data_IF_089320279900
#
_entry.id   IF_089320279900
#
_cell.length_a   1.000
_cell.length_b   1.000
_cell.length_c   1.000
_cell.angle_alpha   90.00
_cell.angle_beta   90.00
_cell.angle_gamma   90.00
#
_symmetry.space_group_name_H-M   'P 1'
#
loop_
_entity.id
_entity.type
_entity.pdbx_description
1 polymer ?
#
# COMPACT_ATOMS: atom_id res chain seq x y z
N UNK A 1 3.56 6.48 13.56
CA UNK A 1 3.58 4.92 13.12
C UNK A 1 4.53 5.00 11.58
N UNK A 2 5.87 4.66 11.66
CA UNK A 2 6.23 4.67 9.83
C UNK A 2 5.93 3.35 8.71
N UNK A 3 5.15 2.67 9.52
CA UNK A 3 4.49 1.81 8.29
C UNK A 3 3.16 1.80 9.00
N UNK A 4 2.34 0.56 7.71
CA UNK A 4 0.83 0.96 8.09
C UNK A 4 0.88 -0.44 8.48
N UNK A 5 -0.11 -0.70 9.17
CA UNK A 5 -0.39 -2.31 10.02
C UNK A 5 -0.73 -2.93 8.94
N UNK A 6 -0.52 -4.42 8.50
CA UNK A 6 -0.33 -5.47 7.36
C UNK A 6 -1.67 -6.16 7.82
N UNK A 7 -2.27 -6.25 9.11
CA UNK A 7 -3.78 -6.88 9.18
C UNK A 7 -4.81 -5.79 9.42
N UNK A 8 -5.76 -5.92 9.62
CA UNK A 8 -6.85 -5.42 9.95
C UNK A 8 -7.23 -5.21 11.34
N UNK A 9 -7.20 -4.17 11.48
CA UNK A 9 -7.12 -3.16 13.40
C UNK A 9 -8.84 -3.87 13.63
N UNK A 10 -9.40 -3.36 12.73
CA UNK A 10 -11.14 -3.76 12.86
C UNK A 10 -11.31 -5.13 13.46
N UNK A 11 -10.73 -6.08 12.25
CA UNK A 11 -11.02 -7.46 12.58
C UNK A 11 -10.22 -7.82 14.03
N UNK A 12 -8.81 -7.40 14.18
CA UNK A 12 -7.94 -7.69 15.51
C UNK A 12 -9.38 -7.42 16.74
N UNK A 13 -10.00 -5.87 16.74
CA UNK A 13 -10.83 -5.34 17.88
C UNK A 13 -11.88 -6.22 18.15
N UNK A 14 -13.12 -6.83 17.29
CA UNK A 14 -13.95 -7.32 16.58
C UNK A 14 -14.14 -8.95 17.49
N UNK A 15 -12.65 -9.56 16.58
CA UNK A 15 -12.67 -11.30 16.76
C UNK A 15 -12.07 -11.12 18.27
N UNK A 16 -11.11 -9.99 19.18
CA UNK A 16 -10.51 -10.37 20.59
C UNK A 16 -12.33 -10.26 21.17
N UNK A 17 -12.90 -9.42 20.65
CA UNK A 17 -14.16 -8.79 21.60
C UNK A 17 -15.66 -9.89 21.81
N UNK A 18 -15.67 -10.60 20.51
CA UNK A 18 -16.29 -11.90 20.63
C UNK A 18 -15.81 -12.88 21.50
N UNK A 19 -14.25 -12.62 21.76
CA UNK A 19 -13.25 -14.06 21.94
C UNK A 19 -13.14 -13.76 23.61
N UNK A 20 -13.44 -12.48 24.43
CA UNK A 20 -13.36 -12.03 25.31
C UNK A 20 -14.95 -11.77 26.27
N UNK A 21 -16.00 -12.25 25.46
CA UNK A 21 -16.95 -12.02 26.11
C UNK A 21 -17.56 -13.51 27.05
N UNK A 22 -18.01 -12.59 28.45
CA UNK A 22 -18.64 -13.38 29.34
C UNK A 22 -19.85 -14.47 28.77
N UNK A 23 -20.21 -14.11 27.87
CA UNK A 23 -21.56 -14.70 27.29
C UNK A 23 -21.45 -14.87 26.26
N UNK A 24 -22.07 -15.64 24.62
CA UNK A 24 -22.29 -15.54 23.48
C UNK A 24 -23.20 -14.08 23.41
N UNK A 25 -22.28 -13.35 22.64
CA UNK A 25 -22.80 -11.90 22.19
C UNK A 25 -23.15 -12.45 20.42
N UNK A 26 -24.45 -12.25 20.13
CA UNK A 26 -24.59 -12.00 18.45
C UNK A 26 -23.84 -11.05 18.22
N UNK A 27 -23.52 -11.20 16.33
CA UNK A 27 -22.36 -10.41 15.60
C UNK A 27 -22.56 -10.44 14.24
N UNK A 28 -23.66 -9.44 14.08
CA UNK A 28 -23.30 -9.73 12.06
C UNK A 28 -23.11 -7.80 12.20
N UNK A 29 -21.91 -8.00 11.61
CA UNK A 29 -21.50 -6.52 11.23
C UNK A 29 -20.76 -6.79 9.69
N UNK A 30 -21.11 -5.87 8.70
CA UNK A 30 -20.49 -5.36 7.91
C UNK A 30 -19.62 -4.07 7.78
N UNK A 31 -18.72 -4.24 7.14
CA UNK A 31 -17.13 -3.19 7.43
C UNK A 31 -16.20 -3.18 6.25
N UNK A 32 -15.84 -1.76 5.89
CA UNK A 32 -15.32 -1.14 4.94
C UNK A 32 -13.76 -0.85 5.35
N UNK A 33 -12.58 -1.42 4.51
CA UNK A 33 -11.28 -0.85 4.75
C UNK A 33 -10.89 -0.18 3.66
N UNK A 34 -9.42 -0.02 3.84
CA UNK A 34 -8.57 0.69 2.52
C UNK A 34 -8.72 -0.13 0.89
N UNK A 35 -8.71 0.36 -0.15
CA UNK A 35 -9.10 -0.23 -1.11
C UNK A 35 -10.63 -0.52 -1.69
N UNK A 36 -11.29 -0.55 -0.80
CA UNK A 36 -12.88 -1.08 -1.48
C UNK A 36 -13.13 -2.21 -0.42
N UNK A 37 -11.99 -2.37 0.62
CA UNK A 37 -12.63 -3.94 0.80
C UNK A 37 -13.60 -3.87 1.83
N UNK A 38 -14.15 -5.21 1.94
CA UNK A 38 -15.69 -5.35 2.65
C UNK A 38 -15.50 -6.66 3.40
N UNK A 39 -15.26 -6.80 4.84
CA UNK A 39 -15.54 -7.81 5.11
C UNK A 39 -16.98 -7.80 6.11
N UNK A 40 -17.35 -9.30 6.33
CA UNK A 40 -18.63 -9.79 6.99
C UNK A 40 -18.12 -10.52 8.02
N UNK A 41 -18.23 -10.16 9.33
CA UNK A 41 -18.55 -10.93 10.65
C UNK A 41 -19.76 -11.62 11.34
N UNK A 42 -20.08 -12.42 11.14
CA UNK A 42 -21.24 -12.96 12.05
C UNK A 42 -20.80 -13.90 12.68
N UNK A 43 -21.53 -13.89 14.06
CA UNK A 43 -21.44 -14.97 15.11
C UNK A 43 -23.08 -15.20 15.71
N UNK A 44 -23.19 -16.45 15.69
CA UNK A 44 -24.59 -16.67 16.39
C UNK A 44 -24.78 -17.14 18.40
N UNK A 45 -25.33 -16.62 19.16
CA UNK A 45 -25.61 -17.33 20.40
C UNK A 45 -25.99 -18.89 20.59
N UNK A 46 -26.72 -19.31 19.43
CA UNK A 46 -27.12 -20.39 18.87
C UNK A 46 -25.81 -21.15 18.61
N UNK A 47 -24.99 -20.78 18.42
CA UNK A 47 -23.09 -21.29 17.76
C UNK A 47 -22.38 -20.94 18.47
N UNK A 48 -22.24 -20.51 19.77
CA UNK A 48 -21.24 -19.74 20.25
C UNK A 48 -19.58 -19.67 19.68
N UNK A 49 -19.28 -21.29 19.69
CA UNK A 49 -17.74 -21.12 19.40
C UNK A 49 -17.67 -21.12 17.97
N UNK A 50 -18.22 -20.86 17.06
CA UNK A 50 -17.88 -20.71 15.46
C UNK A 50 -18.41 -19.07 15.18
N UNK A 51 -17.53 -18.48 14.58
CA UNK A 51 -17.70 -17.21 13.85
C UNK A 51 -17.04 -17.37 12.58
N UNK A 52 -18.41 -16.96 11.54
CA UNK A 52 -17.84 -16.77 10.67
C UNK A 52 -17.57 -15.33 9.67
N UNK A 53 -16.33 -15.39 9.14
CA UNK A 53 -15.65 -14.04 8.50
C UNK A 53 -15.27 -14.18 7.06
N UNK A 54 -16.44 -13.16 6.54
CA UNK A 54 -16.15 -13.20 4.36
C UNK A 54 -15.70 -12.11 4.17
N UNK A 55 -14.99 -12.08 3.26
CA UNK A 55 -14.33 -11.41 2.85
C UNK A 55 -14.58 -10.96 1.28
N UNK A 56 -14.79 -9.55 0.74
CA UNK A 56 -14.49 -9.46 -0.88
C UNK A 56 -13.90 -8.57 -0.62
N UNK A 57 -13.06 -8.40 -2.01
CA UNK A 57 -12.18 -7.15 -2.67
C UNK A 57 -12.51 -6.94 -4.02
N UNK A 58 -12.24 -5.85 -4.61
CA UNK A 58 -12.42 -5.19 -5.97
C UNK A 58 -11.23 -6.00 -6.80
N UNK A 59 -12.06 -6.66 -8.10
CA UNK A 59 -10.77 -7.49 -9.23
C UNK A 59 -9.94 -6.57 -9.73
N UNK A 60 -8.82 -6.68 -9.16
CA UNK A 60 -7.43 -6.52 -9.69
C UNK A 60 -7.53 -5.97 -10.86
N UNK A 61 -8.01 -6.39 -12.24
CA UNK A 61 -8.02 -5.89 -13.08
C UNK A 61 -10.01 -5.56 -13.90
N UNK A 62 -9.78 -4.67 -14.75
CA UNK A 62 -11.10 -4.35 -15.17
C UNK A 62 -11.80 -5.17 -16.33
N UNK A 63 -10.45 -5.87 -17.18
CA UNK A 63 -10.72 -6.93 -17.96
C UNK A 63 -11.44 -8.44 -17.56
N UNK A 64 -11.07 -8.64 -16.03
CA UNK A 64 -11.53 -9.90 -15.44
C UNK A 64 -13.02 -10.36 -15.93
N UNK A 65 -13.26 -11.20 -16.71
CA UNK A 65 -14.89 -11.76 -16.53
C UNK A 65 -15.47 -11.76 -15.41
N UNK A 66 -16.44 -11.52 -14.85
CA UNK A 66 -16.91 -12.22 -13.82
C UNK A 66 -17.28 -12.97 -13.41
N UNK A 67 -16.76 -14.72 -14.19
CA UNK A 67 -17.43 -15.91 -14.48
C UNK A 67 -16.60 -16.70 -13.48
N UNK A 68 -15.89 -16.14 -12.34
CA UNK A 68 -15.46 -17.38 -11.66
C UNK A 68 -15.82 -16.55 -9.89
N UNK A 69 -17.31 -17.37 -9.51
CA UNK A 69 -17.39 -16.70 -8.37
C UNK A 69 -16.41 -17.05 -6.80
N UNK A 70 -15.31 -17.44 -6.53
CA UNK A 70 -14.56 -17.43 -5.85
C UNK A 70 -12.89 -17.47 -6.21
N UNK A 71 -11.76 -17.69 -5.07
CA UNK A 71 -11.13 -17.86 -5.42
C UNK A 71 -10.43 -18.91 -6.12
N UNK A 72 -9.24 -19.25 -6.86
CA UNK A 72 -8.73 -20.22 -6.98
C UNK A 72 -8.47 -21.39 -6.43
N UNK A 73 -8.74 -22.58 -7.06
CA UNK A 73 -8.11 -23.56 -5.91
C UNK A 73 -7.09 -23.90 -4.99
N UNK A 74 -5.90 -23.49 -6.07
CA UNK A 74 -4.74 -23.41 -5.21
C UNK A 74 -4.84 -22.54 -4.20
N UNK A 75 -5.59 -20.45 -4.01
CA UNK A 75 -5.20 -20.43 -2.88
C UNK A 75 -6.57 -20.52 -2.47
N UNK A 76 -7.32 -21.32 -2.54
CA UNK A 76 -8.07 -22.55 -1.51
C UNK A 76 -7.20 -23.07 -0.54
N UNK A 77 -6.80 -23.78 -1.49
CA UNK A 77 -5.77 -25.13 -0.46
C UNK A 77 -4.87 -24.43 0.22
N UNK A 78 -3.84 -22.71 0.02
CA UNK A 78 -3.19 -22.52 0.83
C UNK A 78 -3.62 -21.91 2.10
N UNK A 79 -5.10 -21.20 1.73
CA UNK A 79 -5.88 -20.88 3.01
C UNK A 79 -6.08 -22.11 3.90
N UNK A 80 -6.73 -23.22 3.70
CA UNK A 80 -6.87 -24.23 4.50
C UNK A 80 -5.42 -24.57 4.93
N UNK A 81 -4.73 -24.88 4.23
CA UNK A 81 -3.25 -25.30 5.21
C UNK A 81 -3.00 -24.04 5.88
N UNK A 82 -2.89 -22.46 5.60
CA UNK A 82 -1.91 -21.53 6.29
C UNK A 82 -3.57 -21.68 7.63
N UNK A 83 -4.67 -21.81 7.48
CA UNK A 83 -5.57 -21.57 9.01
C UNK A 83 -6.20 -22.52 9.55
N UNK A 84 -5.97 -23.93 8.91
CA UNK A 84 -6.26 -25.23 9.75
C UNK A 84 -6.68 -25.65 10.77
N UNK A 85 -5.70 -24.89 11.53
CA UNK A 85 -5.38 -24.97 13.05
C UNK A 85 -6.87 -24.34 14.21
N UNK A 86 -7.55 -23.83 13.47
CA UNK A 86 -8.71 -22.61 13.57
C UNK A 86 -9.41 -22.39 12.80
N UNK A 87 -9.60 -22.31 11.84
CA UNK A 87 -10.87 -22.07 10.52
C UNK A 87 -10.89 -23.02 9.68
N UNK A 88 -12.09 -23.13 9.05
CA UNK A 88 -12.30 -24.05 8.05
C UNK A 88 -12.84 -23.04 6.85
N UNK A 89 -12.44 -24.00 5.69
CA UNK A 89 -13.09 -22.59 4.05
C UNK A 89 -14.60 -23.02 4.32
N UNK A 90 -14.94 -22.30 4.11
CA UNK A 90 -17.05 -22.57 3.74
C UNK A 90 -16.67 -22.35 2.15
N UNK A 91 -17.26 -23.75 1.81
CA UNK A 91 -17.98 -23.24 0.04
C UNK A 91 -19.05 -24.19 -0.32
N UNK A 92 -19.93 -23.40 -1.06
CA UNK A 92 -19.41 -22.04 -1.45
C UNK A 92 -19.15 -20.97 -0.91
N UNK A 93 -18.71 -19.83 -1.04
CA UNK A 93 -18.51 -18.88 -0.34
C UNK A 93 -19.86 -17.80 0.11
N UNK A 94 -20.00 -17.40 1.18
CA UNK A 94 -21.23 -16.16 1.21
C UNK A 94 -21.58 -15.44 0.32
N UNK A 95 -22.69 -15.46 -0.18
CA UNK A 95 -23.32 -14.51 -1.60
C UNK A 95 -22.57 -13.01 -1.42
N UNK A 96 -22.43 -12.39 -2.42
CA UNK A 96 -21.84 -11.34 -2.70
C UNK A 96 -20.06 -11.52 -2.05
N UNK A 97 -19.33 -12.32 -1.52
CA UNK A 97 -18.23 -12.53 -0.58
C UNK A 97 -17.20 -13.90 -2.09
N UNK A 98 -15.87 -13.26 -1.94
CA UNK A 98 -14.87 -14.50 -2.65
C UNK A 98 -14.82 -15.41 -1.91
N UNK A 99 -14.46 -15.15 -0.58
CA UNK A 99 -13.99 -16.53 0.63
C UNK A 99 -14.64 -16.00 1.80
N UNK A 100 -15.07 -16.66 2.41
CA UNK A 100 -15.55 -17.39 3.86
C UNK A 100 -15.48 -18.55 4.66
N UNK A 101 -14.55 -17.72 5.81
CA UNK A 101 -13.96 -18.68 7.22
C UNK A 101 -14.98 -19.39 8.07
N UNK A 102 -15.32 -20.39 8.44
CA UNK A 102 -15.46 -20.78 9.54
C UNK A 102 -14.70 -21.27 10.94
N UNK A 103 -14.37 -19.96 11.44
CA UNK A 103 -13.02 -19.43 12.65
C UNK A 103 -14.09 -20.38 13.95
N UNK A 104 -13.01 -20.95 14.30
CA UNK A 104 -13.63 -21.66 15.79
C UNK A 104 -12.03 -22.04 16.47
N UNK A 105 -12.17 -21.15 17.65
CA UNK A 105 -11.05 -20.80 18.75
C UNK A 105 -11.01 -22.23 19.47
N UNK A 106 -11.45 -22.54 19.90
CA UNK A 106 -12.21 -23.58 21.14
C UNK A 106 -10.88 -24.48 21.17
N UNK A 107 -9.80 -24.82 19.94
CA UNK A 107 -8.95 -25.79 20.22
C UNK A 107 -7.91 -24.95 20.29
N UNK A 108 -7.88 -23.80 21.08
CA UNK A 108 -6.72 -23.26 21.33
C UNK A 108 -6.72 -23.00 22.33
N UNK A 109 -5.71 -23.84 23.06
CA UNK A 109 -6.46 -23.42 24.68
C UNK A 109 -4.97 -22.56 25.42
N UNK A 110 -4.36 -22.04 24.54
CA UNK A 110 -3.57 -20.85 25.56
C UNK A 110 -4.01 -19.29 24.78
N UNK A 111 -3.91 -18.50 25.46
CA UNK A 111 -4.78 -16.98 25.49
C UNK A 111 -3.60 -16.39 24.55
N UNK A 112 -2.27 -16.93 24.15
CA UNK A 112 -1.15 -16.45 23.35
C UNK A 112 -1.33 -16.78 21.67
N UNK A 113 -1.74 -18.15 21.78
CA UNK A 113 -2.42 -19.04 20.79
C UNK A 113 -3.48 -17.91 20.01
N UNK A 114 -4.29 -17.89 20.15
CA UNK A 114 -6.15 -17.03 19.72
C UNK A 114 -5.08 -16.06 19.52
N UNK A 115 -4.77 -15.10 20.34
CA UNK A 115 -3.78 -13.65 19.81
C UNK A 115 -2.92 -13.96 18.43
N UNK A 116 -2.36 -15.10 18.42
CA UNK A 116 -1.65 -15.16 16.87
C UNK A 116 -2.37 -15.72 16.07
N UNK A 117 -3.95 -16.11 16.17
CA UNK A 117 -4.57 -16.81 15.37
C UNK A 117 -5.57 -15.58 14.47
N UNK A 118 -5.77 -14.62 15.59
CA UNK A 118 -6.44 -13.32 15.51
C UNK A 118 -5.74 -12.51 14.36
N UNK A 119 -4.38 -12.53 14.75
CA UNK A 119 -3.36 -11.40 13.92
C UNK A 119 -3.05 -12.22 12.73
N UNK A 120 -3.22 -13.58 12.85
CA UNK A 120 -3.05 -14.43 11.39
C UNK A 120 -4.16 -14.13 10.14
N UNK A 121 -5.18 -13.90 10.49
CA UNK A 121 -7.21 -14.21 10.09
C UNK A 121 -6.93 -12.47 9.54
N UNK A 122 -6.46 -11.62 10.74
CA UNK A 122 -6.56 -10.18 10.54
C UNK A 122 -5.65 -9.79 9.18
N UNK A 123 -4.26 -10.62 8.41
CA UNK A 123 -4.30 -10.67 7.47
C UNK A 123 -5.12 -11.22 5.68
N UNK A 124 -5.54 -11.71 6.23
CA UNK A 124 -6.97 -11.80 5.05
C UNK A 124 -7.15 -11.84 4.10
N UNK A 125 -6.84 -10.10 3.72
CA UNK A 125 -6.76 -9.86 2.30
C UNK A 125 -5.67 -9.79 1.54
N UNK A 126 -4.30 -10.15 2.36
CA UNK A 126 -3.25 -10.36 1.35
C UNK A 126 -3.65 -11.13 1.03
N UNK A 127 -4.06 -12.10 1.66
CA UNK A 127 -3.73 -13.46 0.59
C UNK A 127 -4.97 -13.32 -0.81
N UNK A 128 -5.99 -12.87 0.00
CA UNK A 128 -6.92 -12.45 -1.78
C UNK A 128 -6.13 -11.82 -2.40
N UNK A 129 -5.44 -10.95 -2.68
CA UNK A 129 -4.89 -9.94 -3.47
C UNK A 129 -3.72 -10.31 -3.89
N UNK A 130 -2.94 -11.44 -2.98
CA UNK A 130 -1.72 -12.53 -3.73
C UNK A 130 -2.35 -13.55 -4.48
N UNK A 131 -3.42 -14.00 -4.44
CA UNK A 131 -4.29 -14.62 -5.00
C UNK A 131 -4.04 -14.05 -6.47
N UNK A 132 -4.84 -12.88 -6.85
CA UNK A 132 -5.43 -11.95 -7.85
C UNK A 132 -4.05 -11.67 -8.52
N UNK A 133 -2.70 -11.00 -7.58
CA UNK A 133 -1.93 -10.70 -8.40
C UNK A 133 -0.79 -12.05 -9.21
N UNK A 134 -1.14 -13.51 -8.65
CA UNK A 134 -0.38 -14.28 -9.08
C UNK A 134 -0.95 -14.77 -10.35
N UNK A 135 -2.53 -14.82 -10.63
CA UNK A 135 -3.14 -15.39 -11.30
C UNK A 135 -2.51 -14.52 -12.80
N UNK A 136 -2.71 -13.14 -12.17
CA UNK A 136 -2.48 -12.09 -13.47
C UNK A 136 -1.32 -12.05 -14.19
N UNK A 137 -0.45 -12.08 -12.90
CA UNK A 137 1.44 -12.67 -13.50
C UNK A 137 1.13 -13.87 -13.91
N UNK A 138 0.42 -14.89 -13.99
CA UNK A 138 0.79 -15.83 -14.83
C UNK A 138 -0.05 -15.62 -15.95
N UNK A 139 -0.88 -15.06 -16.34
CA UNK A 139 -1.25 -14.78 -17.23
C UNK A 139 -0.27 -13.82 -18.46
N UNK A 140 0.25 -13.10 -17.62
CA UNK A 140 1.23 -11.73 -18.75
C UNK A 140 2.46 -12.50 -18.99
N UNK A 141 2.46 -14.13 -19.14
CA UNK A 141 3.90 -14.65 -20.06
C UNK A 141 5.52 -13.96 -19.17
N UNK A 142 6.34 -14.54 -20.64
CA UNK A 142 7.22 -13.88 -19.85
C UNK A 142 7.60 -12.66 -20.17
N UNK A 143 7.02 -11.81 -20.99
CA UNK A 143 6.85 -10.41 -21.00
C UNK A 143 5.82 -9.58 -21.57
N UNK A 144 5.22 -8.05 -21.00
CA UNK A 144 4.31 -7.74 -21.18
C UNK A 144 4.05 -6.44 -20.08
N UNK A 145 2.56 -5.45 -20.40
CA UNK A 145 2.56 -4.94 -19.13
C UNK A 145 0.84 -5.22 -18.97
N UNK A 146 0.57 -4.74 -17.43
CA UNK A 146 -0.99 -4.65 -17.52
C UNK A 146 -1.45 -3.71 -16.35
N UNK A 147 -2.21 -3.29 -16.40
CA UNK A 147 -3.14 -1.98 -15.45
C UNK A 147 -3.81 -3.02 -14.69
N UNK A 148 -3.65 -2.45 -13.51
CA UNK A 148 -4.51 -2.78 -12.36
C UNK A 148 -4.97 -1.88 -11.30
N UNK A 149 -6.48 -2.15 -10.71
CA UNK A 149 -7.13 -1.43 -10.20
C UNK A 149 -7.37 -2.12 -8.33
N UNK A 150 -6.66 -1.45 -7.98
CA UNK A 150 -6.68 -1.69 -6.33
C UNK A 150 -7.50 -0.89 -5.76
N UNK A 151 -7.71 -0.35 -6.21
CA UNK A 151 -8.71 0.81 -6.18
C UNK A 151 -9.73 1.51 -7.13
N UNK A 152 -10.95 2.01 -7.03
CA UNK A 152 -11.78 2.46 -8.36
C UNK A 152 -10.87 3.41 -9.08
N UNK A 153 -10.23 4.36 -7.99
CA UNK A 153 -10.06 6.07 -8.31
C UNK A 153 -7.91 6.03 -8.42
N UNK A 154 -7.60 4.85 -7.93
CA UNK A 154 -5.87 4.97 -8.46
C UNK A 154 -4.81 3.83 -8.52
N UNK A 155 -5.06 3.38 -10.61
CA UNK A 155 -4.71 2.34 -11.25
C UNK A 155 -3.14 2.24 -10.92
N UNK A 156 -2.67 1.33 -10.61
CA UNK A 156 -0.97 1.19 -10.87
C UNK A 156 -0.82 -0.12 -11.81
N UNK A 157 0.39 -0.22 -12.73
CA UNK A 157 0.54 -0.93 -13.78
C UNK A 157 1.74 -1.81 -13.11
N UNK A 158 1.59 -3.16 -13.70
CA UNK A 158 2.54 -4.30 -13.45
C UNK A 158 3.04 -4.55 -14.90
N UNK A 159 4.67 -4.06 -14.98
CA UNK A 159 5.16 -4.67 -15.98
C UNK A 159 6.64 -5.85 -15.62
N UNK A 160 6.16 -6.80 -16.78
CA UNK A 160 7.13 -8.01 -16.35
C UNK A 160 8.05 -7.85 -17.97
N UNK A 161 8.92 -8.24 -17.56
CA UNK A 161 10.50 -8.83 -18.65
C UNK A 161 11.16 -9.65 -18.51
N UNK A 162 11.89 -10.62 -19.09
CA UNK A 162 12.67 -11.70 -18.98
C UNK A 162 13.23 -11.62 -17.54
N UNK A 163 13.48 -10.49 -16.87
CA UNK A 163 14.51 -10.25 -15.80
C UNK A 163 13.70 -9.60 -15.05
N UNK A 164 13.20 -8.82 -14.72
CA UNK A 164 12.63 -7.57 -13.95
C UNK A 164 10.85 -7.97 -14.00
N UNK A 165 10.05 -7.43 -12.68
CA UNK A 165 8.57 -7.35 -12.50
C UNK A 165 8.58 -5.88 -11.79
N UNK A 166 8.27 -4.88 -12.41
CA UNK A 166 8.13 -3.13 -12.37
C UNK A 166 6.63 -3.27 -11.87
N UNK A 167 6.56 -2.42 -10.52
CA UNK A 167 4.74 -1.99 -10.35
C UNK A 167 5.73 -0.38 -10.64
N UNK A 168 4.66 0.02 -11.51
CA UNK A 168 4.75 1.40 -11.92
C UNK A 168 3.04 1.73 -11.02
N UNK A 169 3.59 3.46 -10.44
CA UNK A 169 2.56 3.73 -9.69
C UNK A 169 2.67 5.52 -10.22
N UNK A 170 1.60 5.85 -10.88
CA UNK A 170 1.72 7.07 -11.33
C UNK A 170 0.71 8.00 -9.93
N UNK A 171 1.16 8.81 -9.69
CA UNK A 171 0.97 9.54 -8.39
C UNK A 171 0.27 11.15 -8.62
N UNK A 172 -1.20 10.65 -8.22
CA UNK A 172 -2.26 12.13 -8.49
C UNK A 172 -2.39 12.52 -6.93
N UNK A 173 -2.01 13.86 -7.15
CA UNK A 173 -2.45 14.94 -5.70
C UNK A 173 -3.18 15.70 -5.77
N UNK A 174 -4.15 16.46 -4.87
CA UNK A 174 -5.54 16.71 -5.08
C UNK A 174 -5.11 18.57 -4.97
N UNK A 175 -3.85 18.63 -4.25
CA UNK A 175 -3.26 19.65 -2.73
C UNK A 175 -1.61 19.85 -3.90
N UNK A 176 -1.64 21.66 -4.00
CA UNK A 176 -0.43 21.12 -4.49
C UNK A 176 0.51 21.61 -3.56
N UNK A 177 0.57 21.53 -2.00
CA UNK A 177 1.35 21.25 -0.93
C UNK A 177 1.68 19.68 -0.95
N UNK A 178 0.52 18.81 -0.92
CA UNK A 178 0.99 17.56 -1.48
C UNK A 178 1.72 16.84 -2.08
N UNK A 179 1.49 17.85 -3.37
CA UNK A 179 2.74 17.43 -4.57
C UNK A 179 3.65 17.92 -4.18
N UNK A 180 4.08 18.92 -3.56
CA UNK A 180 5.43 19.83 -3.69
C UNK A 180 6.29 18.60 -2.79
N UNK A 181 5.44 18.20 -1.68
CA UNK A 181 5.91 17.03 -0.49
C UNK A 181 6.10 15.92 -1.08
N UNK A 182 5.28 15.52 -1.77
CA UNK A 182 5.71 13.81 -2.16
C UNK A 182 6.75 14.27 -3.08
N UNK A 183 6.76 15.42 -4.16
CA UNK A 183 7.95 15.01 -5.28
C UNK A 183 8.96 15.28 -4.20
N UNK A 184 9.30 15.72 -2.97
CA UNK A 184 11.00 15.90 -2.50
C UNK A 184 10.87 14.68 -1.80
N UNK A 185 9.81 14.01 -1.54
CA UNK A 185 9.91 12.07 -1.13
C UNK A 185 10.67 11.47 -1.65
N UNK A 186 9.84 11.47 -3.12
CA UNK A 186 9.83 10.50 -4.21
C UNK A 186 11.56 10.66 -4.21
N UNK A 187 12.07 11.92 -4.87
CA UNK A 187 13.59 11.83 -5.04
C UNK A 187 14.38 11.31 -4.07
N UNK A 188 14.21 11.76 -2.40
CA UNK A 188 14.91 11.45 -1.30
C UNK A 188 14.16 9.79 -1.63
N UNK A 189 13.67 9.09 -2.02
CA UNK A 189 13.70 7.51 -1.87
C UNK A 189 14.07 7.06 -3.63
N UNK A 190 14.52 7.65 -3.99
CA UNK A 190 14.97 7.21 -5.30
C UNK A 190 16.81 6.95 -5.19
N UNK A 191 17.16 8.38 -4.07
CA UNK A 191 18.47 8.80 -4.29
C UNK A 191 19.17 7.60 -3.01
N UNK A 192 18.38 7.65 -2.02
CA UNK A 192 18.32 7.19 -1.05
C UNK A 192 18.12 5.09 -1.00
N UNK A 193 17.35 5.51 -1.37
CA UNK A 193 16.37 3.94 -1.40
C UNK A 193 17.51 3.01 -2.28
N UNK A 194 17.62 3.53 -3.34
CA UNK A 194 18.98 2.78 -3.94
C UNK A 194 20.28 1.77 -3.56
N UNK A 195 20.57 2.82 -2.37
CA UNK A 195 22.21 2.57 -1.85
C UNK A 195 21.71 1.13 -0.80
N UNK A 196 20.23 0.76 -0.30
CA UNK A 196 20.20 -0.61 0.08
C UNK A 196 20.41 -1.74 -0.51
N UNK A 197 21.75 -2.59 -0.18
CA UNK A 197 22.00 -3.59 -1.16
C UNK A 197 20.68 -4.28 -0.44
N UNK A 198 20.31 -5.05 -1.60
CA UNK A 198 18.69 -6.23 -1.45
C UNK A 198 17.58 -5.92 -1.24
N UNK A 199 17.13 -4.49 -1.55
CA UNK A 199 15.88 -3.74 -1.42
C UNK A 199 15.68 -3.73 -3.43
N UNK A 200 14.00 -3.68 -3.44
CA UNK A 200 13.82 -3.42 -4.51
C UNK A 200 14.45 -2.18 -4.99
N UNK A 201 14.68 -2.05 -6.46
CA UNK A 201 15.27 -0.60 -7.24
C UNK A 201 13.65 0.55 -6.90
N UNK A 202 14.11 1.32 -7.01
CA UNK A 202 12.92 2.38 -7.11
C UNK A 202 13.59 3.51 -7.52
N UNK A 203 12.77 4.17 -8.56
CA UNK A 203 12.87 5.18 -9.48
C UNK A 203 11.56 6.26 -9.47
N UNK A 204 12.03 7.60 -9.59
CA UNK A 204 10.57 8.26 -9.84
C UNK A 204 10.95 9.45 -11.26
N UNK A 205 9.73 9.51 -11.99
CA UNK A 205 9.95 10.17 -13.18
C UNK A 205 8.87 10.93 -13.65
N UNK A 206 8.65 12.09 -14.02
CA UNK A 206 7.95 13.25 -14.41
C UNK A 206 7.27 12.45 -15.31
N UNK A 207 7.97 11.80 -16.15
CA UNK A 207 7.15 11.50 -17.94
C UNK A 207 6.90 10.26 -17.28
N UNK A 208 6.29 9.20 -18.22
CA UNK A 208 5.79 8.03 -18.22
C UNK A 208 7.33 7.44 -18.55
N UNK A 209 7.39 6.04 -17.90
CA UNK A 209 8.60 5.18 -18.45
C UNK A 209 8.30 4.39 -19.42
N UNK A 210 9.33 3.65 -19.72
CA UNK A 210 9.31 3.09 -21.32
C UNK A 210 8.29 1.69 -21.66
N UNK A 211 8.37 1.35 -20.16
CA UNK A 211 7.56 -0.28 -19.48
C UNK A 211 6.05 0.38 -20.05
N UNK A 212 5.44 1.52 -19.82
CA UNK A 212 4.17 1.75 -20.53
C UNK A 212 4.00 2.44 -22.03
N UNK A 213 4.91 1.99 -22.71
CA UNK A 213 4.66 2.83 -24.20
C UNK A 213 3.04 1.91 -24.72
N UNK A 214 2.67 2.31 -25.40
CA UNK A 214 1.26 1.96 -26.18
C UNK A 214 0.00 1.69 -25.43
N UNK A 215 0.27 2.49 -23.81
CA UNK A 215 -0.55 3.23 -22.70
C UNK A 215 -1.72 3.96 -23.75
N UNK A 216 -2.75 4.27 -23.19
CA UNK A 216 -3.33 5.44 -23.78
C UNK A 216 -2.90 6.14 -22.62
N UNK A 217 -3.55 7.47 -23.41
CA UNK A 217 -2.47 8.64 -22.58
C UNK A 217 -3.43 8.93 -21.59
N UNK A 218 -5.00 9.18 -21.46
CA UNK A 218 -5.73 9.13 -20.47
C UNK A 218 -5.90 8.41 -19.46
N UNK A 219 -4.86 7.12 -19.22
CA UNK A 219 -4.12 6.37 -18.04
C UNK A 219 -2.99 6.97 -17.63
N UNK A 220 -2.42 7.75 -18.46
CA UNK A 220 -0.80 8.10 -17.90
C UNK A 220 -0.92 9.64 -17.19
N UNK A 221 -2.45 9.96 -17.35
CA UNK A 221 -2.24 11.44 -16.87
C UNK A 221 -2.26 11.65 -15.25
N UNK A 222 -0.84 12.52 -15.40
CA UNK A 222 -0.63 12.77 -13.52
C UNK A 222 -0.11 13.71 -13.34
N UNK A 223 -0.03 14.27 -12.21
CA UNK A 223 0.77 15.40 -11.87
C UNK A 223 1.94 15.26 -10.58
N UNK A 224 2.00 13.86 -10.35
CA UNK A 224 3.08 13.70 -9.17
C UNK A 224 4.16 12.92 -9.89
N UNK A 225 4.02 12.78 -11.06
CA UNK A 225 5.12 11.63 -12.13
C UNK A 225 4.61 10.30 -11.63
N UNK A 226 5.85 9.59 -11.97
CA UNK A 226 5.54 7.83 -11.96
C UNK A 226 6.39 7.16 -11.12
N UNK A 227 6.44 6.31 -9.81
CA UNK A 227 6.89 5.43 -9.01
C UNK A 227 7.07 4.32 -9.17
N UNK A 228 8.37 3.50 -9.87
CA UNK A 228 8.55 2.39 -9.91
C UNK A 228 8.91 1.68 -9.20
N UNK A 229 8.63 0.47 -9.00
CA UNK A 229 9.36 -0.28 -8.12
C UNK A 229 9.51 -1.79 -9.14
N UNK A 230 11.07 -1.77 -8.72
CA UNK A 230 11.93 -3.57 -9.87
C UNK A 230 12.33 -4.51 -8.91
N UNK A 231 11.74 -5.35 -9.11
CA UNK A 231 12.13 -6.60 -8.58
C UNK A 231 12.71 -7.48 -9.66
N UNK A 232 13.87 -8.25 -9.23
CA UNK A 232 13.87 -9.69 -10.11
C UNK A 232 13.17 -10.90 -10.34
N UNK A 233 12.94 -10.93 -11.55
CA UNK A 233 11.92 -11.97 -11.92
C UNK A 233 12.33 -13.52 -11.33
N UNK A 234 13.92 -13.66 -11.06
CA UNK A 234 13.82 -14.50 -10.85
C UNK A 234 13.73 -14.92 -8.99
N UNK A 235 13.63 -14.05 -8.14
CA UNK A 235 13.26 -13.95 -6.92
C UNK A 235 11.57 -14.09 -6.98
N UNK A 236 11.33 -15.75 -6.85
CA UNK A 236 10.20 -16.29 -6.52
C UNK A 236 9.31 -15.59 -5.70
N UNK A 237 9.70 -15.04 -4.60
CA UNK A 237 9.46 -13.93 -3.41
C UNK A 237 9.52 -12.51 -4.49
N UNK A 238 8.46 -12.79 -5.30
CA UNK A 238 7.77 -11.34 -5.79
C UNK A 238 7.07 -10.87 -4.59
N UNK A 239 6.98 -9.27 -4.99
CA UNK A 239 6.17 -8.07 -4.28
C UNK A 239 4.91 -8.43 -3.30
N UNK A 240 4.44 -9.67 -2.82
CA UNK A 240 3.42 -9.81 -2.09
C UNK A 240 3.99 -10.29 -0.34
N UNK A 241 2.84 -9.53 0.55
CA UNK A 241 4.01 -10.05 1.82
C UNK A 241 3.75 -11.08 2.21
N UNK A 242 4.50 -11.76 2.48
CA UNK A 242 5.75 -12.67 3.27
C UNK A 242 4.93 -12.54 5.04
N UNK A 243 3.88 -12.61 5.43
CA UNK A 243 3.32 -13.14 6.53
C UNK A 243 4.42 -11.73 7.67
N UNK A 244 4.73 -10.12 7.67
CA UNK A 244 5.29 -9.93 8.54
C UNK A 244 5.54 -8.50 8.10
N UNK A 245 5.83 -8.09 6.97
CA UNK A 245 5.70 -6.65 6.46
C UNK A 245 5.04 -6.33 4.93
N UNK A 246 4.01 -6.04 5.32
CA UNK A 246 3.20 -5.42 4.78
C UNK A 246 3.21 -3.94 4.68
N UNK A 247 4.16 -3.07 3.48
CA UNK A 247 4.97 -2.29 3.05
C UNK A 247 4.87 -2.31 1.38
N UNK A 248 3.61 -1.64 0.50
CA UNK A 248 3.77 -0.99 -0.65
C UNK A 248 2.48 -0.86 -1.11
N UNK A 249 1.66 -1.08 -0.82
CA UNK A 249 -0.26 -0.65 -0.58
C UNK A 249 -0.46 0.28 0.35
N UNK A 250 -0.08 1.39 0.26
CA UNK A 250 -0.42 2.53 1.11
C UNK A 250 0.50 3.75 0.67
N UNK A 251 0.87 4.43 -0.47
CA UNK A 251 0.86 6.09 -0.51
C UNK A 251 -0.64 6.50 -0.99
N UNK A 252 -1.35 6.89 0.25
CA UNK A 252 -2.40 7.35 -0.04
C UNK A 252 -2.12 9.10 -0.72
N UNK A 253 -2.44 9.17 -1.69
CA UNK A 253 -2.61 10.63 -1.84
C UNK A 253 -3.30 12.05 -1.17
N UNK A 254 -3.58 11.32 0.11
CA UNK A 254 -4.34 11.98 1.12
C UNK A 254 -4.21 12.07 2.33
N UNK A 255 -2.43 11.98 2.21
CA UNK A 255 -2.47 11.77 4.00
C UNK A 255 -1.93 13.24 4.49
N UNK A 256 -2.84 14.25 5.34
CA UNK A 256 -2.64 15.58 5.64
C UNK A 256 -1.72 15.30 6.84
N UNK A 257 -0.41 15.52 5.85
CA UNK A 257 0.62 15.11 7.15
C UNK A 257 1.34 16.45 8.28
N UNK A 258 1.38 16.59 9.41
CA UNK A 258 1.67 17.17 10.58
C UNK A 258 2.70 17.83 10.15
N UNK A 259 3.20 19.30 10.60
CA UNK A 259 4.31 19.80 10.17
C UNK A 259 5.59 19.14 10.55
N UNK A 260 6.57 19.18 9.75
CA UNK A 260 7.82 18.57 10.48
C UNK A 260 8.48 19.33 11.00
N UNK A 261 8.69 19.23 12.56
CA UNK A 261 10.06 20.34 13.20
C UNK A 261 11.14 19.53 12.62
N UNK A 262 11.85 20.68 12.19
CA UNK A 262 13.48 20.22 11.34
C UNK A 262 13.98 19.55 12.60
N UNK A 263 14.88 18.26 12.19
CA UNK A 263 16.22 18.14 12.70
C UNK A 263 17.36 18.01 11.99
N UNK A 264 17.72 19.36 12.16
CA UNK A 264 19.17 19.46 11.46
C UNK A 264 19.93 18.39 12.05
N UNK A 265 21.19 17.65 11.62
CA UNK A 265 21.95 16.91 12.32
C UNK A 265 23.11 16.78 11.42
N UNK A 266 24.00 17.96 11.71
CA UNK A 266 25.63 17.56 11.44
C UNK A 266 26.28 16.59 12.18
N UNK A 267 27.29 15.92 11.43
CA UNK A 267 28.23 14.82 12.27
C UNK A 267 29.14 15.59 12.71
N UNK A 268 29.26 15.28 14.03
CA UNK A 268 31.33 14.71 14.06
C UNK A 268 31.27 14.14 15.43
N UNK A 269 32.10 12.59 15.50
CA UNK A 269 33.16 12.79 16.89
C UNK A 269 32.91 12.60 18.14
N UNK A 270 32.68 11.33 18.82
CA UNK A 270 32.55 11.38 19.89
C UNK A 270 34.18 11.84 21.14
N UNK A 271 33.47 11.75 22.09
CA UNK A 271 34.55 11.33 23.80
C UNK A 271 33.65 12.02 24.56
N UNK A 272 33.86 10.68 25.37
CA UNK A 272 33.17 11.26 27.27
C UNK A 272 33.53 12.25 27.95
N UNK A 273 32.47 12.57 29.04
CA UNK A 273 33.31 13.12 30.00
C UNK A 273 31.42 13.58 31.18
N UNK A 274 31.59 14.00 32.17
CA UNK A 274 30.64 13.79 33.15
C UNK A 274 29.81 15.42 33.67
N UNK A 275 28.50 15.27 34.03
CA UNK A 275 27.46 16.13 33.76
C UNK A 275 27.72 17.67 34.69
N UNK A 276 27.57 18.75 34.12
CA UNK A 276 27.34 19.69 34.85
C UNK A 276 26.51 20.79 34.35
N UNK A 277 26.04 21.35 35.68
CA UNK A 277 24.51 22.40 35.61
C UNK A 277 24.29 23.73 34.91
N UNK A 278 23.48 24.25 35.01
CA UNK A 278 23.25 25.01 33.69
C UNK A 278 23.19 27.02 33.65
N UNK A 279 23.85 27.13 32.50
CA UNK A 279 24.03 28.06 32.56
C UNK A 279 23.66 29.28 31.47
N UNK A 280 23.43 30.16 31.86
CA UNK A 280 22.49 31.58 30.99
C UNK A 280 22.49 31.88 29.79
N UNK A 281 21.85 32.65 28.94
CA UNK A 281 21.81 33.83 27.79
C UNK A 281 22.72 33.62 27.05
N UNK A 282 22.42 34.13 25.85
CA UNK A 282 21.50 35.15 25.23
C UNK A 282 21.28 35.58 23.47
N UNK A 283 20.44 36.18 23.27
CA UNK A 283 19.76 37.02 22.12
C UNK A 283 20.51 37.65 21.61
N UNK A 284 21.29 37.32 19.93
CA UNK A 284 21.44 38.50 19.19
C UNK A 284 20.39 38.26 17.22
N UNK A 285 19.83 39.19 17.33
CA UNK A 285 18.98 39.56 16.16
C UNK A 285 20.21 40.29 15.30
N UNK A 286 20.03 40.63 14.00
CA UNK A 286 21.23 41.61 13.48
C UNK A 286 19.70 41.69 12.36
N UNK A 287 18.76 43.12 12.53
CA UNK A 287 18.39 44.01 11.69
C UNK A 287 18.87 44.36 10.68
N UNK A 288 18.06 44.85 9.69
CA UNK A 288 17.82 46.08 8.39
C UNK A 288 19.03 45.91 7.76
N UNK A 289 18.95 46.45 6.22
CA UNK A 289 17.89 47.26 5.72
C UNK A 289 18.04 46.75 4.22
N UNK A 290 17.37 47.12 2.88
CA UNK A 290 16.59 47.70 2.11
C UNK A 290 18.01 47.78 1.14
N UNK A 291 17.75 48.04 -0.86
CA UNK A 291 17.82 48.54 -1.48
C UNK A 291 16.97 47.81 -2.80
N UNK A 292 16.11 49.08 -3.40
CA UNK A 292 15.37 48.34 -4.52
C UNK A 292 16.48 49.32 -5.71
N UNK A 293 16.06 48.58 -6.87
CA UNK A 293 15.59 49.18 -7.82
C UNK A 293 15.32 48.27 -9.55
N UNK A 294 13.83 48.58 -10.21
CA UNK A 294 13.68 48.16 -11.37
C UNK A 294 14.36 49.19 -12.52
N UNK A 295 14.24 49.10 -13.57
CA UNK A 295 13.42 49.79 -14.78
C UNK A 295 12.89 48.69 -15.88
N UNK A 296 11.71 49.52 -16.52
CA UNK A 296 12.02 50.11 -17.42
C UNK A 296 12.22 49.09 -18.97
N UNK A 297 10.90 48.84 -19.56
CA UNK A 297 10.30 48.56 -20.83
C UNK A 297 11.12 48.71 -21.99
N UNK A 298 11.08 48.40 -22.61
CA UNK A 298 11.14 48.93 -24.66
C UNK A 298 10.91 47.68 -25.59
N UNK A 299 10.02 48.02 -26.49
CA UNK A 299 9.52 47.23 -27.49
C UNK A 299 10.47 47.24 -28.51
N UNK A 300 10.28 46.35 -29.38
CA UNK A 300 10.25 46.11 -30.90
C UNK A 300 9.40 45.37 -31.61
N UNK A 301 8.78 45.18 -32.76
CA UNK A 301 8.63 44.04 -33.77
C UNK A 301 9.27 43.57 -34.57
N UNK A 302 9.05 42.24 -35.31
CA UNK A 302 9.66 42.10 -36.14
C UNK A 302 9.05 40.40 -36.91
N UNK A 303 8.24 40.97 -37.93
CA UNK A 303 7.41 39.57 -38.57
C UNK A 303 8.45 38.85 -39.57
N UNK A 304 7.49 37.76 -39.85
CA UNK A 304 8.40 36.97 -40.99
C UNK A 304 8.15 35.18 -40.62
N UNK A 305 7.16 34.66 -41.20
CA UNK A 305 6.23 33.96 -41.87
C UNK A 305 7.35 32.75 -42.89
N UNK A 306 6.92 31.39 -42.43
CA UNK A 306 7.26 30.64 -43.25
C UNK A 306 6.35 29.08 -42.92
N UNK A 307 5.26 28.87 -43.62
CA UNK A 307 4.64 27.46 -43.93
C UNK A 307 5.03 26.82 -44.96
N UNK A 308 5.36 26.01 -44.87
CA UNK A 308 5.21 24.70 -45.94
C UNK A 308 6.04 24.39 -46.74
N UNK A 309 6.23 23.26 -47.29
CA UNK A 309 5.11 22.02 -47.51
C UNK A 309 5.92 20.46 -46.60
#
# INVERSE_FOLDING_TARGET
>A
MAFFSSGSRALVEILTRIQSAERPMPVDLTFFEFGSIRYHVEASASDPENAYLSISTPPLSHEASPSSSGLPEATLQEARKAYHKFAEVVEPPREGYVLTLKLNFSGLARPKDRVKAINQVSRLQSLVLSSQLRDMLGSLGPSGTMKLVCSQREPFFVSRTAERIHAIFPMRFRDDTDLAIATSFFQELQDLGNSFAGAPRCSWSPIPPPELRGEHVHRLTTNGGFVSFGASAARRRLLLPRGSCGGLVGLPSHASWPPTQAFCRGTRGGRSGPPGRPGSCSTSRPSSSITSSAPGATSRAGCGSGWRP
#
